data_IF_356155243566
#
_entry.id   IF_356155243566
#
_cell.length_a   1.000
_cell.length_b   1.000
_cell.length_c   1.000
_cell.angle_alpha   90.00
_cell.angle_beta   90.00
_cell.angle_gamma   90.00
#
_symmetry.space_group_name_H-M   'P 1'
#
loop_
_entity.id
_entity.type
_entity.pdbx_description
1 polymer ?
#
# COMPACT_ATOMS: atom_id res chain seq x y z
N UNK A 1 -27.97 1.15 23.59
CA UNK A 1 -27.53 0.39 23.06
C UNK A 1 -26.86 0.60 21.53
N UNK A 2 -26.61 1.84 20.84
CA UNK A 2 -26.55 2.85 19.53
C UNK A 2 -25.35 3.07 19.85
N UNK A 3 -24.91 2.90 20.72
CA UNK A 3 -23.36 4.30 20.42
C UNK A 3 -22.20 3.05 20.72
N UNK A 4 -22.31 1.74 20.56
CA UNK A 4 -21.01 1.02 20.72
C UNK A 4 -21.08 0.58 19.07
N UNK A 5 -22.18 0.57 18.36
CA UNK A 5 -22.20 -0.22 16.93
C UNK A 5 -21.61 1.28 16.14
N UNK A 6 -21.96 2.43 16.59
CA UNK A 6 -21.16 3.51 15.97
C UNK A 6 -20.24 3.90 15.84
N UNK A 7 -19.70 3.52 17.27
CA UNK A 7 -18.17 3.61 17.04
C UNK A 7 -16.93 2.56 16.48
N UNK A 8 -17.88 1.44 16.46
CA UNK A 8 -17.08 0.05 15.94
C UNK A 8 -17.13 -0.13 14.36
N UNK A 9 -18.10 0.83 13.69
CA UNK A 9 -18.68 1.19 12.77
C UNK A 9 -17.49 2.15 12.02
N UNK A 10 -17.03 3.26 12.58
CA UNK A 10 -16.55 3.97 12.28
C UNK A 10 -14.58 3.92 12.38
N UNK A 11 -14.45 2.41 13.35
CA UNK A 11 -13.33 1.55 13.43
C UNK A 11 -13.30 0.78 11.92
N UNK A 12 -14.14 0.57 11.73
CA UNK A 12 -13.71 -0.59 10.78
C UNK A 12 -13.82 0.24 9.08
N UNK A 13 -14.70 1.54 9.15
CA UNK A 13 -14.69 2.11 7.81
C UNK A 13 -12.65 2.97 7.88
N UNK A 14 -12.70 3.33 9.06
CA UNK A 14 -11.23 3.61 9.10
C UNK A 14 -10.17 2.80 8.67
N UNK A 15 -10.23 1.74 8.97
CA UNK A 15 -9.02 0.30 9.18
C UNK A 15 -9.53 -0.13 7.35
N UNK A 16 -10.52 0.12 7.08
CA UNK A 16 -10.68 -0.61 5.45
C UNK A 16 -10.60 0.62 4.40
N UNK A 17 -10.56 2.14 4.82
CA UNK A 17 -10.07 3.17 4.58
C UNK A 17 -8.76 3.24 4.49
N UNK A 18 -7.77 2.92 5.49
CA UNK A 18 -6.56 2.90 5.31
C UNK A 18 -6.10 1.65 4.61
N UNK A 19 -6.46 0.22 4.67
CA UNK A 19 -6.02 -0.87 3.91
C UNK A 19 -6.26 -0.46 2.46
N UNK A 20 -6.96 -0.25 2.20
CA UNK A 20 -7.80 0.40 0.73
C UNK A 20 -6.82 1.45 -0.02
N UNK A 21 -6.58 2.54 0.93
CA UNK A 21 -5.35 3.37 0.48
C UNK A 21 -3.81 2.63 -0.13
N UNK A 22 -3.24 1.70 1.15
CA UNK A 22 -2.22 1.17 0.77
C UNK A 22 -2.05 0.25 -0.10
N UNK A 23 -3.37 -0.62 -0.69
CA UNK A 23 -3.27 -0.98 -1.74
C UNK A 23 -3.70 -0.68 -3.57
N UNK A 24 -3.97 0.46 -2.98
CA UNK A 24 -4.35 1.66 -4.30
C UNK A 24 -2.42 2.17 -4.49
N UNK A 25 -1.68 2.83 -3.30
CA UNK A 25 -0.66 3.13 -3.53
C UNK A 25 0.14 1.97 -3.61
N UNK A 26 0.35 0.89 -3.05
CA UNK A 26 0.60 -0.38 -3.73
C UNK A 26 0.77 -0.65 -5.71
N UNK A 27 -0.32 -0.54 -5.61
CA UNK A 27 -0.84 -0.68 -7.61
C UNK A 27 -0.30 0.52 -7.99
N UNK A 28 -0.38 2.00 -7.39
CA UNK A 28 0.51 3.29 -8.53
C UNK A 28 1.65 2.92 -8.89
N UNK A 29 2.48 2.03 -7.72
CA UNK A 29 3.98 2.06 -7.46
C UNK A 29 4.74 1.38 -8.17
N UNK A 30 3.42 -0.04 -8.47
CA UNK A 30 3.63 -0.84 -9.54
C UNK A 30 3.35 -0.58 -11.00
N UNK A 31 2.70 0.25 -11.16
CA UNK A 31 2.48 0.77 -12.68
C UNK A 31 3.20 1.86 -13.06
N UNK A 32 3.84 2.36 -11.77
CA UNK A 32 5.00 3.31 -11.93
C UNK A 32 6.67 2.96 -12.40
N UNK A 33 6.62 1.39 -11.91
CA UNK A 33 7.88 0.91 -11.92
C UNK A 33 8.36 0.13 -13.47
N UNK A 34 6.85 -0.52 -13.73
CA UNK A 34 6.22 -1.05 -15.07
C UNK A 34 6.41 -0.41 -16.24
N UNK A 35 6.58 1.03 -15.57
CA UNK A 35 7.01 2.17 -17.26
C UNK A 35 8.16 2.25 -17.16
N UNK A 36 8.97 1.65 -18.07
CA UNK A 36 10.54 1.68 -18.14
C UNK A 36 11.16 3.21 -18.29
N UNK A 37 10.44 4.17 -18.79
CA UNK A 37 10.95 5.55 -18.92
C UNK A 37 10.42 6.14 -17.71
N UNK A 38 9.30 6.19 -16.68
CA UNK A 38 9.48 6.49 -15.65
C UNK A 38 10.57 5.45 -14.04
N UNK A 39 10.89 4.28 -14.33
CA UNK A 39 11.53 3.83 -14.00
C UNK A 39 13.10 4.16 -14.23
N UNK A 40 14.10 4.25 -15.32
CA UNK A 40 15.33 4.82 -15.76
C UNK A 40 15.16 6.63 -15.27
N UNK A 41 13.53 7.07 -15.46
CA UNK A 41 13.74 8.56 -14.87
C UNK A 41 13.99 8.57 -13.15
N UNK A 42 13.30 8.23 -12.32
CA UNK A 42 13.82 8.21 -10.93
C UNK A 42 14.83 7.37 -10.62
N UNK A 43 15.51 6.15 -10.95
CA UNK A 43 16.36 5.81 -10.63
C UNK A 43 18.01 6.62 -11.28
N UNK A 44 17.79 7.21 -12.17
CA UNK A 44 18.33 8.11 -12.49
C UNK A 44 18.85 9.10 -11.60
N UNK A 45 17.37 10.15 -11.40
CA UNK A 45 17.74 11.20 -11.11
C UNK A 45 17.61 11.00 -9.06
N UNK A 46 16.77 10.10 -8.81
CA UNK A 46 16.48 9.86 -7.12
C UNK A 46 16.42 8.59 -6.64
N UNK A 47 18.04 7.81 -7.01
CA UNK A 47 18.31 6.13 -6.65
C UNK A 47 18.16 5.72 -4.93
N UNK A 48 17.64 6.78 -4.17
CA UNK A 48 17.47 6.39 -2.78
C UNK A 48 16.05 6.01 -2.84
N UNK A 49 15.61 7.06 -3.51
CA UNK A 49 13.38 6.95 -4.05
C UNK A 49 13.32 5.51 -4.68
N UNK A 50 14.16 5.12 -5.75
CA UNK A 50 13.82 3.97 -5.95
C UNK A 50 13.76 2.74 -5.15
N UNK A 51 15.30 2.48 -4.71
CA UNK A 51 15.32 2.09 -3.27
C UNK A 51 14.03 1.96 -2.41
N UNK A 52 13.27 3.16 -2.08
CA UNK A 52 11.95 3.22 -1.03
C UNK A 52 11.04 2.55 -1.72
N UNK A 53 11.10 2.88 -2.97
CA UNK A 53 9.69 2.30 -3.52
C UNK A 53 9.53 0.51 -3.93
N UNK A 54 10.64 0.26 -4.22
CA UNK A 54 11.02 -1.32 -4.03
C UNK A 54 10.81 -2.13 -2.45
N UNK A 55 11.55 -1.41 -1.57
CA UNK A 55 11.31 -2.05 -0.15
C UNK A 55 9.24 -1.78 0.29
N UNK A 56 8.86 -0.36 -0.33
CA UNK A 56 7.27 -0.57 0.20
C UNK A 56 6.33 -1.37 -0.77
N UNK A 57 6.98 -1.56 -1.82
CA UNK A 57 5.96 -2.71 -2.35
C UNK A 57 6.16 -3.76 -1.54
N UNK A 58 7.64 -4.48 -1.28
CA UNK A 58 8.20 -5.46 -0.80
C UNK A 58 7.43 -5.64 0.22
N UNK A 59 7.37 -4.73 1.26
CA UNK A 59 6.56 -4.96 2.76
C UNK A 59 4.88 -4.91 2.49
N UNK A 60 4.23 -4.08 1.41
CA UNK A 60 3.07 -4.50 1.59
C UNK A 60 2.66 -5.50 1.07
N UNK A 61 3.15 -6.33 0.20
CA UNK A 61 3.60 -7.27 -0.54
C UNK A 61 3.43 -8.72 0.76
N UNK A 62 4.21 -8.33 1.68
CA UNK A 62 4.56 -9.17 2.85
C UNK A 62 3.39 -9.45 3.89
N UNK A 63 2.62 -8.36 3.68
CA UNK A 63 1.76 -7.87 4.98
C UNK A 63 0.65 -8.21 4.46
N UNK A 64 0.04 -8.59 3.06
CA UNK A 64 -1.00 -9.00 2.21
C UNK A 64 -0.74 -10.27 2.27
N UNK A 65 0.36 -11.39 2.29
CA UNK A 65 0.45 -12.83 2.28
C UNK A 65 0.10 -13.03 3.94
N UNK A 66 0.45 -12.34 4.68
CA UNK A 66 0.08 -12.64 6.13
C UNK A 66 -1.39 -12.50 6.52
N UNK A 67 -1.74 -11.66 6.07
CA UNK A 67 -3.08 -11.40 5.95
C UNK A 67 -4.11 -12.81 5.92
N UNK A 68 -3.74 -12.73 3.84
CA UNK A 68 -3.83 -14.24 3.74
C UNK A 68 -3.71 -15.50 4.03
N UNK A 69 -2.96 -15.55 5.10
CA UNK A 69 -2.70 -17.17 5.65
C UNK A 69 -3.47 -17.42 6.99
N UNK A 70 -3.72 -16.01 7.37
CA UNK A 70 -4.84 -16.30 9.15
C UNK A 70 -6.12 -16.62 8.72
N UNK A 71 -6.65 -16.41 7.15
CA UNK A 71 -8.33 -17.01 7.01
C UNK A 71 -8.43 -18.45 6.48
#
# INVERSE_FOLDING_TARGET
MGDRYVVQLNFYAMAVGEFNNLVLAKRYLVELLENDSARQYVAQRHPDLMVAFESIIATISLDQQQFSAVL
#
